data_IF_777830487172
#
_entry.id   IF_777830487172
#
_cell.length_a   1.000
_cell.length_b   1.000
_cell.length_c   1.000
_cell.angle_alpha   90.00
_cell.angle_beta   90.00
_cell.angle_gamma   90.00
#
_symmetry.space_group_name_H-M   'P 1'
#
loop_
_entity.id
_entity.type
_entity.pdbx_description
1 polymer ?
#
# COMPACT_ATOMS: atom_id res chain seq x y z
N UNK A 1 11.37 9.08 24.62
CA UNK A 1 11.46 8.74 22.80
C UNK A 1 10.75 9.44 22.55
N UNK A 2 10.83 9.92 21.04
CA UNK A 2 9.56 10.16 20.39
C UNK A 2 8.22 9.84 20.33
N UNK A 3 7.70 10.38 20.33
CA UNK A 3 5.71 9.43 20.18
C UNK A 3 5.46 9.36 18.49
N UNK A 4 6.16 8.13 18.76
CA UNK A 4 6.06 7.09 17.01
C UNK A 4 5.02 6.25 16.91
N UNK A 5 3.77 6.74 15.84
CA UNK A 5 2.88 5.62 15.68
C UNK A 5 3.35 4.87 14.54
N UNK A 6 3.34 3.65 14.74
CA UNK A 6 2.99 2.64 13.65
C UNK A 6 2.10 2.12 13.51
N UNK A 7 1.75 2.50 11.55
CA UNK A 7 0.37 2.17 11.63
C UNK A 7 0.46 0.49 10.73
N UNK A 8 -0.36 -0.15 10.77
CA UNK A 8 -0.31 -1.53 10.04
C UNK A 8 -1.66 -2.56 10.46
N UNK A 9 -1.65 -3.23 9.17
CA UNK A 9 -3.61 -3.69 9.87
C UNK A 9 -2.80 -5.19 8.95
N UNK A 10 -3.63 -6.30 9.63
CA UNK A 10 -2.82 -7.78 9.34
C UNK A 10 -4.08 -7.95 8.08
N UNK A 11 -4.51 -7.36 7.39
CA UNK A 11 -5.21 -7.50 6.44
C UNK A 11 -4.21 -7.14 5.39
N UNK A 12 -3.68 -5.96 5.37
CA UNK A 12 -2.24 -5.71 4.18
C UNK A 12 -1.43 -6.68 3.93
N UNK A 13 -0.97 -7.80 5.00
CA UNK A 13 -0.69 -9.17 4.23
C UNK A 13 -1.17 -10.16 3.47
N UNK A 14 -2.39 -10.10 3.17
CA UNK A 14 -3.20 -10.63 3.01
C UNK A 14 -3.82 -10.42 1.14
N UNK A 15 -3.19 -9.30 0.91
CA UNK A 15 -3.14 -8.96 -0.45
C UNK A 15 -1.85 -9.89 -1.39
N UNK A 16 -2.99 -10.55 -2.46
CA UNK A 16 -1.90 -11.67 -3.27
C UNK A 16 -1.68 -10.95 -4.37
N UNK A 17 -1.15 -11.51 -5.76
CA UNK A 17 -0.89 -11.32 -7.24
C UNK A 17 -1.01 -12.45 -7.91
N UNK A 18 -1.30 -13.91 -7.63
CA UNK A 18 -1.87 -14.78 -8.10
C UNK A 18 -0.10 -15.89 -8.23
N UNK A 19 0.06 -16.25 -9.20
CA UNK A 19 0.85 -17.76 -9.29
C UNK A 19 1.77 -16.49 -10.21
N UNK A 20 2.97 -17.01 -9.59
CA UNK A 20 4.12 -16.36 -10.03
C UNK A 20 5.70 -16.84 -9.62
N UNK A 21 6.19 -16.72 -10.34
CA UNK A 21 8.44 -16.89 -10.40
C UNK A 21 8.89 -15.52 -10.49
N UNK A 22 9.48 -15.10 -9.07
CA UNK A 22 10.03 -14.17 -8.96
C UNK A 22 8.54 -12.88 -9.32
N UNK A 23 8.93 -11.99 -10.54
CA UNK A 23 8.28 -10.98 -11.49
C UNK A 23 7.62 -11.51 -12.47
N UNK A 24 7.42 -13.04 -13.10
CA UNK A 24 7.08 -13.11 -14.08
C UNK A 24 5.84 -14.17 -13.47
N UNK A 25 4.72 -14.11 -14.84
CA UNK A 25 3.73 -14.65 -14.19
C UNK A 25 3.61 -16.32 -14.70
N UNK A 26 3.18 -17.08 -13.90
CA UNK A 26 3.21 -18.27 -14.27
C UNK A 26 2.45 -18.90 -15.43
N UNK A 27 3.53 -19.51 -16.33
CA UNK A 27 2.39 -20.49 -17.74
C UNK A 27 3.70 -19.98 -18.76
N UNK A 28 3.12 -20.47 -19.64
CA UNK A 28 4.48 -21.04 -21.29
C UNK A 28 5.77 -21.66 -20.26
N UNK A 29 6.83 -20.79 -20.30
CA UNK A 29 7.75 -21.89 -19.77
C UNK A 29 8.45 -21.16 -18.44
N UNK A 30 7.72 -20.48 -17.70
CA UNK A 30 7.60 -19.94 -16.57
C UNK A 30 6.91 -21.70 -15.63
N UNK A 31 7.82 -21.86 -15.16
CA UNK A 31 7.23 -23.09 -14.18
C UNK A 31 6.55 -22.84 -12.86
N UNK A 32 5.53 -23.29 -12.54
CA UNK A 32 4.92 -22.80 -10.89
C UNK A 32 6.00 -23.01 -10.13
N UNK A 33 6.51 -21.94 -9.21
CA UNK A 33 6.84 -22.08 -7.95
C UNK A 33 6.38 -23.35 -7.02
N UNK A 34 7.63 -24.31 -6.47
CA UNK A 34 6.62 -25.31 -5.49
C UNK A 34 6.43 -24.83 -4.05
N UNK A 35 7.18 -23.31 -3.94
CA UNK A 35 6.74 -22.53 -2.64
C UNK A 35 7.22 -21.48 -2.82
N UNK A 36 6.50 -20.47 -2.10
CA UNK A 36 7.11 -18.86 -2.70
C UNK A 36 6.10 -18.32 -3.53
N UNK A 37 6.18 -17.83 -4.22
CA UNK A 37 5.70 -16.90 -5.31
C UNK A 37 5.99 -15.46 -6.13
N UNK A 38 5.20 -14.64 -6.47
CA UNK A 38 5.66 -13.38 -6.79
C UNK A 38 6.74 -12.61 -5.98
N UNK A 39 7.26 -11.89 -6.06
CA UNK A 39 8.32 -11.12 -4.76
C UNK A 39 8.00 -9.94 -4.20
N UNK A 40 6.42 -9.73 -4.87
CA UNK A 40 5.74 -8.70 -3.96
C UNK A 40 4.86 -9.62 -3.22
N UNK A 41 5.94 -10.48 -2.08
CA UNK A 41 4.95 -11.44 -0.83
C UNK A 41 5.09 -10.78 0.17
N UNK A 42 4.08 -11.60 1.14
CA UNK A 42 3.59 -10.82 2.24
C UNK A 42 4.92 -11.03 3.30
N UNK A 43 5.32 -12.05 2.94
CA UNK A 43 6.50 -12.27 4.02
C UNK A 43 7.67 -11.20 4.67
N UNK A 44 8.00 -11.00 3.29
CA UNK A 44 9.04 -9.98 3.10
C UNK A 44 8.57 -8.23 4.41
N UNK A 45 7.12 -8.38 4.87
CA UNK A 45 6.46 -6.98 5.20
C UNK A 45 6.47 -7.44 6.27
N UNK A 46 5.66 -9.09 6.66
CA UNK A 46 5.35 -9.60 7.74
C UNK A 46 6.82 -9.96 8.58
N UNK A 47 7.78 -10.18 8.15
CA UNK A 47 8.79 -10.69 8.84
C UNK A 47 9.50 -9.65 9.91
N UNK A 48 9.64 -8.62 9.01
CA UNK A 48 9.86 -6.72 9.53
C UNK A 48 9.22 -6.75 10.62
N UNK A 49 7.70 -7.03 10.76
CA UNK A 49 6.65 -6.80 11.54
C UNK A 49 7.14 -7.56 12.97
N UNK A 50 7.71 -9.47 12.37
CA UNK A 50 7.89 -10.08 13.58
C UNK A 50 9.23 -9.89 14.72
N UNK A 51 10.14 -9.50 13.75
CA UNK A 51 10.96 -8.63 14.70
C UNK A 51 11.02 -7.70 15.18
N UNK A 52 10.13 -6.43 15.05
CA UNK A 52 10.01 -5.51 15.48
C UNK A 52 9.01 -6.22 16.87
N UNK A 53 8.09 -6.81 16.91
CA UNK A 53 7.90 -7.62 18.32
C UNK A 53 8.30 -8.34 18.92
N UNK A 54 9.36 -8.79 18.33
CA UNK A 54 10.56 -9.90 19.55
C UNK A 54 11.64 -9.12 19.97
N UNK A 55 11.79 -8.11 19.17
CA UNK A 55 13.16 -6.90 19.49
C UNK A 55 12.37 -6.35 20.80
N UNK A 56 11.09 -6.60 20.93
CA UNK A 56 10.78 -4.99 21.79
C UNK A 56 10.28 -4.00 21.29
N UNK A 57 11.02 -3.70 19.81
CA UNK A 57 10.81 -2.50 19.67
C UNK A 57 8.96 -1.93 19.26
N UNK A 58 8.35 -3.05 19.08
CA UNK A 58 6.62 -2.43 18.95
C UNK A 58 6.11 -2.30 20.32
N UNK A 59 6.93 -2.15 21.70
CA UNK A 59 6.12 -1.81 22.71
C UNK A 59 6.36 -0.26 22.94
N UNK A 60 7.21 0.30 21.97
CA UNK A 60 8.06 1.40 22.36
C UNK A 60 7.32 2.46 21.33
N UNK A 61 6.19 1.71 20.25
CA UNK A 61 5.85 2.56 19.40
C UNK A 61 4.05 2.66 19.62
N UNK A 62 3.35 3.22 19.04
CA UNK A 62 1.58 3.19 19.53
C UNK A 62 1.11 2.71 18.56
N UNK A 63 1.25 1.48 18.07
CA UNK A 63 0.39 0.57 17.25
C UNK A 63 -0.51 0.59 16.55
N UNK A 64 -1.21 1.36 15.57
CA UNK A 64 -2.46 1.84 15.16
C UNK A 64 -2.68 1.18 13.77
N UNK A 65 -4.18 0.83 13.72
CA UNK A 65 -4.75 0.93 12.47
C UNK A 65 -5.36 2.25 11.83
N UNK A 66 -5.99 1.64 10.64
CA UNK A 66 -6.53 2.88 10.01
C UNK A 66 -8.01 2.75 9.17
N UNK A 67 -8.89 3.79 9.19
CA UNK A 67 -10.17 3.15 8.10
C UNK A 67 -9.56 3.06 6.89
N UNK A 68 -9.98 2.28 5.61
CA UNK A 68 -9.54 2.51 4.36
C UNK A 68 -10.16 3.47 4.09
N UNK A 69 -9.12 4.30 2.71
CA UNK A 69 -8.84 5.69 1.73
C UNK A 69 -10.94 5.31 1.47
N UNK A 70 -11.12 6.35 1.71
CA UNK A 70 -12.47 6.81 0.85
C UNK A 70 -12.19 6.91 -0.38
N UNK A 71 -13.79 6.77 -1.06
CA UNK A 71 -14.11 6.99 -2.68
C UNK A 71 -13.59 8.60 -3.15
N UNK A 72 -13.55 9.06 -2.24
CA UNK A 72 -13.53 10.69 -2.47
C UNK A 72 -11.95 11.19 -2.37
N UNK A 73 -11.39 10.43 -1.36
CA UNK A 73 -9.68 10.44 -1.42
C UNK A 73 -9.15 9.57 -2.23
N UNK A 74 -9.66 8.64 -3.07
CA UNK A 74 -9.14 7.85 -4.34
C UNK A 74 -9.34 8.36 -5.39
N UNK A 75 -10.34 9.38 -5.98
CA UNK A 75 -11.42 10.09 -6.93
C UNK A 75 -10.01 11.31 -7.09
N UNK A 76 -9.35 11.99 -5.69
CA UNK A 76 -8.84 13.33 -5.42
C UNK A 76 -7.46 13.06 -6.79
N UNK A 77 -6.83 11.65 -6.57
CA UNK A 77 -5.89 11.01 -7.25
C UNK A 77 -6.43 10.44 -8.61
N UNK A 78 -6.78 9.36 -8.56
CA UNK A 78 -7.31 8.21 -10.18
C UNK A 78 -8.14 8.41 -10.29
N UNK A 79 -8.66 7.65 -11.52
CA UNK A 79 -9.82 8.22 -12.78
C UNK A 79 -10.78 7.54 -12.20
N UNK A 80 -11.81 8.12 -12.33
CA UNK A 80 -13.38 6.99 -12.33
C UNK A 80 -13.30 5.96 -12.64
N UNK A 81 -12.97 5.36 -14.06
CA UNK A 81 -12.44 4.44 -14.99
C UNK A 81 -11.82 3.53 -14.68
N UNK A 82 -10.13 4.48 -14.21
CA UNK A 82 -9.41 2.98 -13.16
C UNK A 82 -9.79 2.41 -11.77
N UNK A 83 -10.57 3.21 -11.13
CA UNK A 83 -11.40 2.60 -9.95
C UNK A 83 -12.32 1.77 -10.39
N UNK A 84 -13.06 2.18 -10.95
CA UNK A 84 -14.07 1.34 -11.35
C UNK A 84 -13.70 0.26 -11.89
N UNK A 85 -12.53 -0.18 -12.71
CA UNK A 85 -12.03 -1.33 -13.40
C UNK A 85 -11.14 -2.55 -12.21
N UNK A 86 -10.77 -1.55 -11.75
CA UNK A 86 -10.06 -2.55 -10.30
C UNK A 86 -10.91 -2.51 -9.68
N UNK A 87 -12.06 -2.16 -8.96
CA UNK A 87 -12.92 -2.60 -8.67
C UNK A 87 -13.45 -3.80 -8.47
N UNK A 88 -13.90 -3.91 -9.88
CA UNK A 88 -14.59 -5.14 -10.85
C UNK A 88 -13.79 -6.14 -10.70
N UNK A 89 -12.48 -5.67 -11.23
CA UNK A 89 -11.91 -7.11 -11.94
C UNK A 89 -11.30 -7.90 -10.01
N UNK A 90 -11.12 -6.91 -9.17
CA UNK A 90 -10.83 -7.48 -7.49
C UNK A 90 -12.39 -7.92 -7.44
N UNK A 91 -13.57 -7.87 -7.52
CA UNK A 91 -14.75 -8.38 -6.77
C UNK A 91 -15.00 -9.78 -7.78
N UNK A 92 -14.48 -10.29 -8.85
CA UNK A 92 -14.51 -11.04 -9.76
C UNK A 92 -13.01 -11.93 -9.31
N UNK A 93 -12.26 -11.87 -10.02
CA UNK A 93 -11.06 -12.79 -10.05
C UNK A 93 -9.94 -12.40 -9.93
N UNK A 94 -9.40 -11.34 -9.59
CA UNK A 94 -7.91 -10.31 -9.71
C UNK A 94 -7.83 -10.33 -11.05
N UNK A 95 -6.57 -9.80 -11.86
CA UNK A 95 -5.58 -9.65 -12.70
C UNK A 95 -4.53 -8.52 -12.95
N UNK A 96 -4.25 -7.94 -13.73
CA UNK A 96 -3.17 -6.97 -14.21
C UNK A 96 -3.58 -5.82 -14.37
N UNK A 97 -3.46 -4.53 -13.48
CA UNK A 97 -3.91 -3.20 -13.65
C UNK A 97 -3.00 -2.44 -14.63
N UNK A 98 -2.07 -2.84 -15.36
CA UNK A 98 -0.87 -2.04 -16.11
C UNK A 98 0.36 -2.99 -15.71
N UNK A 99 1.43 -2.30 -16.04
CA UNK A 99 2.67 -2.41 -16.47
C UNK A 99 2.99 -3.03 -15.34
N UNK A 100 3.42 -4.60 -14.60
CA UNK A 100 4.16 -5.49 -13.66
C UNK A 100 3.09 -5.31 -12.15
N UNK A 101 1.46 -4.96 -12.72
CA UNK A 101 0.93 -4.50 -11.37
C UNK A 101 -0.90 -5.16 -11.16
N UNK A 102 -0.05 -7.21 -11.00
CA UNK A 102 -0.45 -7.83 -10.15
C UNK A 102 -1.45 -7.84 -9.53
N UNK A 103 -2.52 -8.52 -9.03
CA UNK A 103 -3.51 -8.47 -8.07
C UNK A 103 -4.88 -9.70 -7.90
N UNK A 104 -4.87 -9.76 -6.73
CA UNK A 104 -6.51 -11.16 -6.93
C UNK A 104 -7.23 -10.60 -6.24
N UNK A 105 -8.30 -11.27 -6.04
CA UNK A 105 -9.56 -11.27 -5.36
C UNK A 105 -9.21 -10.48 -4.13
N UNK A 106 -10.24 -9.27 -4.17
CA UNK A 106 -10.19 -8.26 -2.84
C UNK A 106 -9.26 -7.67 -2.38
N UNK A 107 -8.00 -7.68 -3.78
CA UNK A 107 -7.05 -6.91 -3.51
C UNK A 107 -7.63 -5.33 -3.52
N UNK A 108 -8.67 -4.80 -3.96
CA UNK A 108 -9.14 -3.43 -4.07
C UNK A 108 -9.52 -2.94 -2.62
N UNK A 109 -9.73 -3.89 -1.75
CA UNK A 109 -10.57 -3.05 -0.50
C UNK A 109 -8.94 -3.42 0.36
N UNK A 110 -8.19 -3.94 0.07
CA UNK A 110 -6.56 -4.10 0.70
C UNK A 110 -6.02 -2.76 0.40
N UNK A 111 -5.70 -2.78 -0.99
CA UNK A 111 -5.67 -1.24 -1.20
C UNK A 111 -6.10 -0.42 -1.09
N UNK A 112 -6.87 -0.01 -0.74
CA UNK A 112 -7.62 0.99 0.44
C UNK A 112 -7.04 0.98 1.64
N UNK A 113 -7.30 -0.43 2.14
CA UNK A 113 -6.66 -0.10 3.76
C UNK A 113 -5.28 0.67 3.63
N UNK A 114 -4.44 -0.14 2.44
CA UNK A 114 -2.68 0.54 2.60
C UNK A 114 -2.80 1.59 2.47
N UNK A 115 -3.76 2.59 1.25
CA UNK A 115 -3.45 3.95 1.28
C UNK A 115 -4.09 4.57 2.47
N UNK A 116 -5.40 3.89 3.15
CA UNK A 116 -5.44 4.54 4.38
C UNK A 116 -4.55 4.95 6.00
N UNK A 117 -4.04 3.55 5.71
CA UNK A 117 -2.70 3.63 6.67
C UNK A 117 -1.93 4.90 6.54
N UNK A 118 -1.36 5.09 5.17
CA UNK A 118 -0.34 6.34 4.98
C UNK A 118 -1.37 7.38 5.53
N UNK A 119 -2.80 7.90 4.94
CA UNK A 119 -3.08 8.84 5.34
C UNK A 119 -3.34 9.34 6.43
N UNK A 120 -3.07 8.49 7.43
CA UNK A 120 -3.62 8.68 8.75
C UNK A 120 -2.00 9.09 9.36
N UNK A 121 -1.11 8.31 8.54
CA UNK A 121 0.50 8.45 9.56
C UNK A 121 0.68 9.90 9.16
N UNK A 122 0.12 10.62 8.09
CA UNK A 122 0.48 11.78 7.67
C UNK A 122 -0.68 12.67 8.32
N UNK A 123 -1.82 12.55 8.38
CA UNK A 123 -2.64 13.28 9.00
C UNK A 123 -2.13 13.37 11.17
N UNK A 124 -2.06 12.48 11.15
CA UNK A 124 -1.84 12.15 12.49
C UNK A 124 -0.56 12.78 13.07
N UNK A 125 0.63 12.85 12.18
CA UNK A 125 1.89 13.78 13.10
C UNK A 125 1.13 15.25 12.36
N UNK A 126 0.59 15.88 10.97
CA UNK A 126 0.46 17.00 10.88
C UNK A 126 -0.69 17.44 12.36
N UNK A 127 -1.54 17.14 12.74
CA UNK A 127 -2.24 17.17 14.12
C UNK A 127 -1.53 17.83 14.87
N UNK A 128 0.12 16.58 15.11
CA UNK A 128 0.18 16.92 15.97
C UNK A 128 0.06 15.67 17.49
N UNK A 129 -0.80 14.37 17.16
CA UNK A 129 -0.73 13.65 17.69
C UNK A 129 0.13 13.00 17.94
N UNK A 130 1.21 12.53 17.26
CA UNK A 130 2.82 11.95 16.82
C UNK A 130 3.58 12.90 16.44
N UNK A 131 4.75 12.37 16.90
CA UNK A 131 5.61 13.39 16.39
C UNK A 131 6.48 12.81 15.21
N UNK A 132 6.56 11.32 15.16
CA UNK A 132 6.72 10.33 13.84
C UNK A 132 6.03 9.74 13.27
N UNK A 133 5.85 9.11 12.41
CA UNK A 133 4.81 7.92 12.10
C UNK A 133 5.75 7.02 10.81
N UNK A 134 5.10 5.97 11.02
CA UNK A 134 5.66 4.57 9.68
C UNK A 134 4.46 4.26 9.60
N UNK A 135 4.35 4.14 8.08
CA UNK A 135 2.83 3.18 7.90
C UNK A 135 3.53 2.31 6.94
N UNK A 136 3.05 1.05 7.47
CA UNK A 136 4.01 -0.56 6.96
C UNK A 136 2.75 -0.91 5.81
N UNK A 137 2.46 0.07 4.82
CA UNK A 137 1.26 -0.10 3.39
C UNK A 137 2.12 -1.18 2.82
N UNK A 138 0.93 -2.22 2.37
CA UNK A 138 0.60 -3.37 1.33
C UNK A 138 -0.58 -3.47 0.52
N UNK A 139 -0.59 -3.41 -1.02
CA UNK A 139 0.51 -3.17 -1.51
C UNK A 139 1.09 -1.56 -1.60
N UNK A 140 2.13 -1.63 -2.05
CA UNK A 140 2.88 -0.56 -2.83
C UNK A 140 2.26 0.68 -3.35
N UNK A 141 2.93 1.88 -3.69
CA UNK A 141 1.92 3.16 -4.12
C UNK A 141 3.11 4.10 -5.04
N UNK A 142 4.60 3.99 -5.10
CA UNK A 142 5.25 4.68 -5.49
C UNK A 142 4.82 5.09 -7.20
N UNK A 143 5.16 3.88 -7.80
CA UNK A 143 4.90 3.93 -9.42
C UNK A 143 3.43 3.67 -9.77
N UNK A 144 2.67 4.32 -9.02
CA UNK A 144 1.17 3.94 -9.69
C UNK A 144 0.45 5.41 -9.73
N UNK A 145 0.27 5.34 -11.21
CA UNK A 145 0.15 6.97 -11.91
C UNK A 145 -1.52 6.71 -11.82
N UNK A 146 -2.00 7.72 -12.36
CA UNK A 146 -3.55 8.48 -11.89
C UNK A 146 -4.23 7.63 -12.56
N UNK A 147 -3.99 6.62 -13.79
CA UNK A 147 -4.83 5.78 -14.77
C UNK A 147 -4.46 4.26 -14.63
N UNK A 148 -3.17 4.07 -14.03
CA UNK A 148 -2.63 2.80 -14.44
C UNK A 148 -1.67 2.40 -13.49
N UNK A 149 -2.23 1.03 -13.12
CA UNK A 149 -0.94 0.44 -11.80
C UNK A 149 -0.07 0.13 -12.83
N UNK A 150 1.43 -0.16 -11.95
CA UNK A 150 2.73 -0.18 -12.64
C UNK A 150 3.70 -0.85 -10.92
N UNK A 151 4.52 -1.39 -11.64
CA UNK A 151 5.40 -1.58 -10.52
C UNK A 151 4.85 -2.11 -9.43
N UNK A 152 3.51 -3.24 -9.61
CA UNK A 152 2.97 -4.03 -8.07
C UNK A 152 1.95 -2.57 -7.31
N UNK A 153 2.25 -1.41 -7.75
CA UNK A 153 1.91 -0.62 -6.92
C UNK A 153 0.26 -0.55 -7.87
N UNK A 154 -0.97 -0.58 -6.37
CA UNK A 154 -2.55 -0.43 -7.04
C UNK A 154 -2.97 0.84 -7.16
N UNK A 155 -2.51 1.68 -6.22
CA UNK A 155 -3.08 2.84 -5.82
C UNK A 155 -1.62 3.77 -5.45
N UNK A 156 -1.59 4.69 -5.47
CA UNK A 156 -0.81 6.04 -5.32
C UNK A 156 -0.19 6.78 -4.01
N UNK A 157 -0.52 5.84 -2.77
CA UNK A 157 -0.92 5.71 -1.31
C UNK A 157 -0.45 7.51 -0.99
N UNK A 158 1.32 7.54 -1.06
CA UNK A 158 1.27 9.08 -0.53
C UNK A 158 0.88 10.15 -1.30
N UNK A 159 0.62 9.91 -2.66
CA UNK A 159 -0.37 11.09 -3.42
C UNK A 159 -1.83 11.11 -2.61
N UNK A 160 -1.94 9.79 -2.60
CA UNK A 160 -3.56 9.89 -1.78
C UNK A 160 -3.22 10.66 -0.03
N UNK A 161 -2.66 10.10 0.41
CA UNK A 161 -2.31 10.85 1.94
C UNK A 161 -2.36 12.72 1.75
N UNK A 162 -1.64 12.39 0.59
CA UNK A 162 -0.97 14.30 0.26
C UNK A 162 -2.00 14.94 0.52
N UNK A 163 -2.86 14.37 -0.56
CA UNK A 163 -4.20 14.82 -1.30
C UNK A 163 -5.84 15.06 0.19
N UNK A 164 -5.62 14.12 0.56
CA UNK A 164 -6.32 13.93 1.81
C UNK A 164 -6.01 15.22 2.68
N UNK A 165 -4.52 15.25 2.94
CA UNK A 165 -3.97 16.17 3.76
C UNK A 165 -3.85 17.83 3.45
N UNK A 166 -4.08 17.67 2.03
CA UNK A 166 -4.59 19.29 1.73
C UNK A 166 -6.14 19.61 1.49
N UNK A 167 -6.70 18.55 1.66
CA UNK A 167 -8.27 19.07 1.76
C UNK A 167 -8.58 19.17 2.76
N UNK A 168 -7.98 18.49 4.14
CA UNK A 168 -8.30 19.08 5.51
C UNK A 168 -7.42 20.18 5.51
N UNK A 169 -6.93 20.83 4.79
CA UNK A 169 -6.32 22.03 5.21
C UNK A 169 -4.67 22.03 6.41
N UNK A 170 -4.54 20.49 6.36
CA UNK A 170 -3.40 20.31 7.52
C UNK A 170 -2.32 21.03 7.35
N UNK A 171 -2.07 20.70 5.80
CA UNK A 171 -0.59 21.02 5.11
C UNK A 171 -0.86 21.36 3.71
N UNK A 172 0.10 22.37 3.36
CA UNK A 172 0.18 23.46 1.77
C UNK A 172 1.62 22.86 0.89
N UNK A 173 2.49 22.37 1.82
CA UNK A 173 3.63 21.69 0.97
C UNK A 173 4.49 21.07 1.19
N UNK A 174 4.43 19.55 0.79
CA UNK A 174 5.27 18.40 1.23
C UNK A 174 6.20 18.14 0.50
N UNK A 175 7.35 17.68 0.96
CA UNK A 175 8.80 17.18 0.34
C UNK A 175 8.66 15.44 0.52
N UNK A 176 8.53 14.66 -0.73
CA UNK A 176 9.09 13.58 -0.71
C UNK A 176 10.08 13.27 -1.34
N UNK A 177 10.65 12.42 -0.13
CA UNK A 177 12.13 11.62 -0.30
C UNK A 177 11.93 10.08 -0.50
N UNK A 178 12.01 9.87 -2.15
CA UNK A 178 11.93 8.43 -2.50
C UNK A 178 13.29 8.09 -2.36
N UNK A 179 13.65 7.03 -1.78
CA UNK A 179 15.01 6.20 -1.55
C UNK A 179 14.67 4.61 -1.61
N UNK A 180 13.26 4.24 -2.54
CA UNK A 180 13.01 3.10 -2.88
C UNK A 180 14.35 2.71 -4.03
N UNK A 181 14.65 1.52 -4.62
CA UNK A 181 15.66 1.92 -5.52
C UNK A 181 15.41 1.65 -6.72
N UNK A 182 13.86 1.65 -7.02
CA UNK A 182 13.25 2.07 -8.22
C UNK A 182 12.69 3.28 -8.34
N UNK A 183 12.63 3.91 -9.37
CA UNK A 183 12.31 5.61 -9.79
C UNK A 183 10.52 5.44 -9.20
N UNK A 184 10.47 6.36 -8.20
CA UNK A 184 9.22 6.84 -7.96
C UNK A 184 8.50 7.27 -9.30
#
# INVERSE_FOLDING_TARGET
>A
MRNTAFYMSEACFWHTTGEAALTAPVGGWIQPMAAGGHAESPESKRRMRNLMEVSGLMKQLDARDAAPASAAELAAVHTADYLANFKALSDERGGMLGVSAPFGRGSFEIACQAAGLARDAVLGVLSGTHDTAYALTRPPGHHCLADQGMGFCLLSNISIAIEAARAAGAASRFFVLDWDVHHG
#
